data_IF_934660054662
#
_entry.id   IF_934660054662
#
_cell.length_a   1.000
_cell.length_b   1.000
_cell.length_c   1.000
_cell.angle_alpha   90.00
_cell.angle_beta   90.00
_cell.angle_gamma   90.00
#
_symmetry.space_group_name_H-M   'P 1'
#
loop_
_entity.id
_entity.type
_entity.pdbx_description
1 polymer ?
#
# COMPACT_ATOMS: atom_id res chain seq x y z
N UNK A 1 41.65 -34.42 36.53
CA UNK A 1 40.65 -33.35 36.87
C UNK A 1 40.56 -32.21 35.42
N UNK A 2 40.84 -32.11 34.59
CA UNK A 2 40.63 -31.59 33.17
C UNK A 2 39.66 -31.24 32.36
N UNK A 3 38.94 -32.61 32.60
CA UNK A 3 37.63 -33.16 31.55
C UNK A 3 36.32 -32.33 31.90
N UNK A 4 36.19 -31.67 32.95
CA UNK A 4 34.94 -31.12 33.13
C UNK A 4 34.86 -29.93 32.49
N UNK A 5 35.47 -28.91 32.48
CA UNK A 5 35.79 -27.56 31.64
C UNK A 5 35.44 -27.62 30.16
N UNK A 6 35.37 -28.19 29.66
CA UNK A 6 35.68 -28.14 28.07
C UNK A 6 34.46 -28.47 27.62
N UNK A 7 33.41 -29.78 28.57
CA UNK A 7 32.28 -29.66 27.98
C UNK A 7 31.23 -29.05 28.43
N UNK A 8 31.22 -27.51 29.34
CA UNK A 8 30.35 -26.74 29.56
C UNK A 8 30.72 -25.42 28.78
N UNK A 9 31.88 -25.04 28.10
CA UNK A 9 32.40 -24.27 27.10
C UNK A 9 31.86 -24.98 25.64
N UNK A 10 31.34 -25.65 25.17
CA UNK A 10 30.85 -26.57 23.97
C UNK A 10 29.12 -25.82 24.19
N UNK A 11 28.78 -26.42 25.37
CA UNK A 11 27.51 -26.59 25.13
C UNK A 11 27.14 -24.77 25.38
N UNK A 12 27.50 -23.91 26.17
CA UNK A 12 26.90 -22.30 25.96
C UNK A 12 27.85 -22.20 24.45
N UNK A 13 28.65 -22.31 23.77
CA UNK A 13 28.85 -22.06 22.70
C UNK A 13 27.53 -22.60 21.61
N UNK A 14 27.31 -23.36 21.48
CA UNK A 14 25.85 -24.26 20.78
C UNK A 14 24.73 -23.30 21.12
N UNK A 15 24.63 -22.98 22.04
CA UNK A 15 23.11 -21.85 22.38
C UNK A 15 23.75 -20.78 22.35
N UNK A 16 24.58 -19.88 22.13
CA UNK A 16 24.71 -18.67 21.25
C UNK A 16 24.22 -18.56 20.06
N UNK A 17 24.95 -20.13 19.33
CA UNK A 17 24.65 -19.95 17.64
C UNK A 17 23.33 -20.57 17.07
N UNK A 18 22.75 -21.05 18.02
CA UNK A 18 21.56 -21.13 17.79
C UNK A 18 20.56 -19.79 17.95
N UNK A 19 20.89 -19.45 19.16
CA UNK A 19 20.12 -17.46 19.28
C UNK A 19 19.95 -16.48 18.26
N UNK A 20 21.38 -17.17 17.45
CA UNK A 20 21.77 -16.09 16.10
C UNK A 20 21.16 -16.50 14.91
N UNK A 21 20.02 -17.79 14.98
CA UNK A 21 19.14 -18.00 13.74
C UNK A 21 17.42 -17.68 13.67
N UNK A 22 17.96 -16.77 14.55
CA UNK A 22 16.49 -16.29 14.43
C UNK A 22 15.91 -15.89 12.95
N UNK A 23 14.89 -16.36 12.35
CA UNK A 23 14.74 -16.27 11.07
C UNK A 23 14.18 -14.80 10.74
N UNK A 24 14.83 -13.98 10.00
CA UNK A 24 14.38 -12.65 9.43
C UNK A 24 13.04 -13.18 8.97
N UNK A 25 11.91 -12.70 9.86
CA UNK A 25 10.45 -13.04 9.44
C UNK A 25 10.67 -11.84 8.22
N UNK A 26 10.56 -12.14 7.17
CA UNK A 26 10.21 -11.10 5.72
C UNK A 26 8.89 -11.01 5.80
N UNK A 27 8.69 -9.70 6.24
CA UNK A 27 6.93 -9.56 6.08
C UNK A 27 6.71 -9.63 4.67
N UNK A 28 6.00 -10.75 4.13
CA UNK A 28 5.35 -10.69 2.39
C UNK A 28 4.88 -9.62 2.45
N UNK A 29 5.02 -8.45 1.48
CA UNK A 29 4.30 -7.66 1.48
C UNK A 29 3.65 -7.83 0.19
N UNK A 30 2.11 -7.68 0.47
CA UNK A 30 1.31 -7.77 -0.75
C UNK A 30 1.13 -6.96 -2.06
N UNK A 31 2.19 -6.30 -1.91
CA UNK A 31 2.30 -5.26 -2.65
C UNK A 31 3.56 -5.41 -3.78
N UNK A 32 3.63 -5.37 -4.78
CA UNK A 32 4.95 -5.40 -5.76
C UNK A 32 5.23 -3.95 -6.31
N UNK A 33 6.34 -3.34 -6.13
CA UNK A 33 6.26 -1.98 -6.60
C UNK A 33 6.87 -1.99 -8.30
N UNK A 34 6.02 -1.25 -9.26
CA UNK A 34 6.75 -1.19 -10.68
C UNK A 34 6.87 0.09 -10.95
N UNK A 35 7.67 1.04 -10.69
CA UNK A 35 7.75 2.03 -11.12
C UNK A 35 6.98 3.14 -10.47
N UNK A 36 6.02 3.45 -11.27
CA UNK A 36 4.84 4.63 -10.72
C UNK A 36 3.83 3.79 -10.71
N UNK A 37 3.77 2.26 -10.82
CA UNK A 37 2.17 1.62 -10.44
C UNK A 37 2.88 0.62 -9.17
N UNK A 38 1.74 0.32 -8.55
CA UNK A 38 1.64 -1.01 -7.35
C UNK A 38 1.40 -2.09 -7.77
N UNK A 39 1.71 -3.15 -7.79
CA UNK A 39 0.53 -4.73 -8.25
C UNK A 39 0.05 -5.23 -6.78
N UNK A 40 -0.66 -4.92 -6.60
CA UNK A 40 -1.86 -5.54 -5.50
C UNK A 40 -2.14 -6.96 -5.65
N UNK A 41 -1.30 -8.20 -5.09
CA UNK A 41 -1.50 -9.57 -5.25
C UNK A 41 -2.60 -9.79 -4.51
N UNK A 42 -3.37 -9.69 -3.51
CA UNK A 42 -4.34 -9.97 -2.86
C UNK A 42 -5.91 -9.50 -3.40
N UNK A 43 -6.36 -8.94 -4.61
CA UNK A 43 -7.31 -7.97 -5.65
C UNK A 43 -6.79 -8.65 -6.83
N UNK A 44 -5.32 -8.70 -7.15
CA UNK A 44 -5.24 -8.79 -8.41
C UNK A 44 -5.50 -7.32 -9.28
N UNK A 45 -4.92 -6.52 -8.40
CA UNK A 45 -5.57 -4.75 -9.00
C UNK A 45 -4.20 -4.17 -9.63
N UNK A 46 -3.54 -3.02 -10.13
CA UNK A 46 -2.30 -2.04 -10.01
C UNK A 46 -3.41 -0.92 -10.06
N UNK A 47 -2.67 -0.48 -8.80
CA UNK A 47 -2.58 0.97 -8.38
C UNK A 47 -2.03 2.30 -9.22
N UNK A 48 -1.98 3.31 -9.40
CA UNK A 48 -0.99 4.81 -9.61
C UNK A 48 -0.44 4.22 -8.09
N UNK A 49 0.83 4.69 -7.98
CA UNK A 49 1.45 4.85 -6.64
C UNK A 49 1.70 6.05 -5.72
N UNK A 50 0.95 6.77 -6.90
CA UNK A 50 0.87 8.37 -6.52
C UNK A 50 -0.41 8.90 -6.69
N UNK A 51 -1.12 9.79 -6.11
CA UNK A 51 -2.44 10.38 -5.92
C UNK A 51 -2.54 11.27 -7.47
N UNK A 52 -3.72 11.11 -7.93
CA UNK A 52 -3.59 11.85 -9.20
C UNK A 52 -3.56 13.73 -8.58
N UNK A 53 -2.62 13.86 -10.33
CA UNK A 53 -1.86 15.18 -10.07
C UNK A 53 -0.70 15.06 -9.55
N UNK A 54 0.25 14.33 -8.63
CA UNK A 54 1.12 13.65 -8.30
C UNK A 54 1.93 13.24 -9.61
N UNK A 55 3.26 13.11 -9.69
CA UNK A 55 4.10 12.64 -10.01
C UNK A 55 4.89 11.59 -9.37
N UNK A 56 5.52 10.24 -9.90
CA UNK A 56 6.54 9.73 -9.40
C UNK A 56 8.30 9.79 -10.23
N UNK A 57 8.95 10.08 -9.05
CA UNK A 57 9.83 10.36 -9.54
C UNK A 57 11.71 9.94 -9.32
N UNK A 58 10.99 8.51 -8.84
CA UNK A 58 11.49 7.58 -8.59
C UNK A 58 11.81 7.09 -6.97
N UNK A 59 11.67 8.07 -6.41
CA UNK A 59 12.07 8.20 -4.97
C UNK A 59 10.72 8.31 -4.72
N UNK A 60 10.19 9.27 -4.59
CA UNK A 60 8.32 9.59 -4.30
C UNK A 60 7.96 10.29 -5.02
N UNK A 61 6.48 10.57 -4.50
CA UNK A 61 5.55 10.98 -5.31
C UNK A 61 5.31 12.96 -5.05
N UNK A 62 5.84 13.82 -6.25
CA UNK A 62 5.99 14.99 -6.36
C UNK A 62 4.94 16.07 -7.06
N UNK A 63 4.55 16.94 -6.54
CA UNK A 63 3.89 17.94 -7.09
C UNK A 63 2.07 18.08 -6.15
N UNK A 64 1.70 18.34 -6.79
CA UNK A 64 0.60 18.54 -5.58
C UNK A 64 -0.81 17.82 -6.08
N UNK A 65 -1.68 16.82 -5.10
CA UNK A 65 -2.55 16.07 -5.88
C UNK A 65 -4.06 16.78 -6.01
N UNK A 66 -4.86 16.44 -7.10
CA UNK A 66 -5.83 17.48 -7.22
C UNK A 66 -7.30 16.71 -6.45
N UNK A 67 -8.28 17.70 -6.37
CA UNK A 67 -8.97 17.30 -5.34
C UNK A 67 -10.25 17.31 -6.52
N UNK A 68 -10.85 16.43 -6.84
CA UNK A 68 -12.32 16.27 -7.76
C UNK A 68 -13.19 15.79 -7.39
N UNK A 69 -14.69 16.55 -7.91
CA UNK A 69 -15.73 16.11 -7.10
C UNK A 69 -16.02 14.49 -8.59
N UNK A 70 -17.20 14.20 -8.35
CA UNK A 70 -17.87 12.73 -8.88
C UNK A 70 -17.68 12.90 -10.11
N UNK A 71 -18.33 13.79 -10.36
CA UNK A 71 -18.53 14.25 -12.25
C UNK A 71 -17.53 14.70 -12.93
N UNK A 72 -16.08 15.06 -12.61
CA UNK A 72 -14.82 15.06 -12.85
C UNK A 72 -13.70 13.91 -12.70
N UNK A 73 -14.17 12.66 -12.56
CA UNK A 73 -13.79 11.55 -12.14
C UNK A 73 -13.47 11.01 -13.36
N UNK A 74 -14.96 10.63 -14.36
CA UNK A 74 -14.89 10.28 -15.93
C UNK A 74 -13.91 10.78 -16.95
N UNK A 75 -13.55 11.74 -16.53
CA UNK A 75 -12.82 12.48 -17.48
C UNK A 75 -11.25 12.11 -17.17
N UNK A 76 -10.92 12.08 -16.05
CA UNK A 76 -9.32 11.88 -15.00
C UNK A 76 -9.11 9.93 -16.01
N UNK A 77 -10.49 9.06 -15.59
CA UNK A 77 -10.18 7.53 -16.21
C UNK A 77 -9.69 7.94 -17.44
N UNK A 78 -10.63 8.73 -18.06
CA UNK A 78 -10.51 8.60 -19.69
C UNK A 78 -8.76 9.18 -20.39
N UNK A 79 -8.35 9.87 -19.49
CA UNK A 79 -7.10 10.77 -19.63
C UNK A 79 -5.83 9.33 -18.58
N UNK A 80 -6.33 8.84 -18.10
CA UNK A 80 -5.26 7.39 -17.63
C UNK A 80 -5.38 6.39 -18.58
N UNK A 81 -6.66 6.07 -19.12
CA UNK A 81 -7.00 4.92 -20.04
C UNK A 81 -5.98 5.81 -21.56
N UNK A 82 -6.25 6.98 -22.10
CA UNK A 82 -5.57 7.01 -23.05
C UNK A 82 -3.21 7.38 -22.91
N UNK A 83 -3.34 7.82 -21.19
CA UNK A 83 -1.86 7.58 -20.89
C UNK A 83 -1.14 6.21 -20.61
N UNK A 84 -1.57 5.27 -20.21
CA UNK A 84 -1.45 4.04 -19.55
C UNK A 84 -2.25 2.91 -19.47
N UNK A 85 -3.06 2.44 -20.59
CA UNK A 85 -3.39 1.86 -21.41
C UNK A 85 -5.22 1.75 -20.93
N UNK A 86 -6.45 0.98 -21.18
CA UNK A 86 -7.42 0.46 -20.85
C UNK A 86 -7.25 0.26 -19.72
N UNK A 87 -8.53 -0.25 -19.01
CA UNK A 87 -8.61 -0.65 -17.67
C UNK A 87 -9.06 -0.19 -16.37
N UNK A 88 -8.72 1.07 -16.09
CA UNK A 88 -8.75 2.00 -15.30
C UNK A 88 -10.32 2.32 -15.10
N UNK A 89 -10.16 2.36 -13.56
CA UNK A 89 -11.05 2.23 -12.75
C UNK A 89 -11.26 3.07 -11.80
N UNK A 90 -12.15 3.45 -10.51
CA UNK A 90 -12.43 3.72 -9.52
C UNK A 90 -11.96 2.88 -8.59
N UNK A 91 -11.24 2.39 -7.49
CA UNK A 91 -11.56 1.29 -6.35
C UNK A 91 -12.74 0.64 -5.99
N UNK A 92 -13.17 -0.24 -5.70
CA UNK A 92 -14.28 -0.64 -5.29
C UNK A 92 -13.74 -0.43 -3.47
N UNK A 93 -15.01 -0.49 -2.67
CA UNK A 93 -15.13 0.20 -1.19
C UNK A 93 -13.77 -1.30 -0.80
N UNK A 94 -13.86 -2.33 -1.18
CA UNK A 94 -13.17 -3.08 0.00
C UNK A 94 -11.79 -3.11 -0.84
N UNK A 95 -11.52 -2.59 -1.71
CA UNK A 95 -10.25 -2.59 -2.39
C UNK A 95 -9.09 -1.72 -1.44
N UNK A 96 -10.14 -0.73 -1.50
CA UNK A 96 -9.21 1.06 -1.02
C UNK A 96 -9.58 0.75 0.80
N UNK A 97 -10.37 -0.33 1.38
CA UNK A 97 -10.15 -0.95 2.86
C UNK A 97 -8.57 -1.15 2.94
N UNK A 98 -8.84 -2.00 1.78
CA UNK A 98 -7.29 -3.28 1.90
C UNK A 98 -6.37 -2.91 1.84
N UNK A 99 -6.13 -1.49 1.57
CA UNK A 99 -4.92 -0.74 1.37
C UNK A 99 -4.81 0.30 2.66
N UNK A 100 -6.15 0.20 3.52
CA UNK A 100 -5.11 0.49 4.76
C UNK A 100 -4.68 0.23 5.46
N UNK A 101 -3.38 0.83 6.66
CA UNK A 101 -2.76 0.81 7.61
C UNK A 101 -3.22 1.61 8.70
N UNK A 102 -3.77 1.12 9.83
CA UNK A 102 -4.56 1.62 11.29
C UNK A 102 -2.66 1.92 12.05
N UNK A 103 -2.17 1.17 11.70
CA UNK A 103 -0.81 1.18 12.78
C UNK A 103 0.50 1.85 11.82
N UNK A 104 -0.06 2.53 10.82
CA UNK A 104 1.20 3.25 9.86
C UNK A 104 1.03 4.75 10.76
N UNK A 105 -0.04 5.11 11.59
CA UNK A 105 -0.60 6.54 11.84
C UNK A 105 -1.06 7.67 10.84
N UNK A 106 -0.79 8.56 10.58
CA UNK A 106 -1.57 9.63 9.46
C UNK A 106 -0.95 10.31 8.54
N UNK A 107 -1.06 10.02 7.25
CA UNK A 107 -2.35 9.21 6.58
C UNK A 107 -1.84 7.55 6.96
N UNK A 108 -3.32 7.19 7.03
CA UNK A 108 -3.42 5.64 7.65
C UNK A 108 -3.09 4.69 6.14
N UNK A 109 -2.04 4.45 5.76
CA UNK A 109 -1.38 4.40 4.68
C UNK A 109 0.16 3.83 4.84
N UNK A 110 0.66 2.59 4.02
CA UNK A 110 1.74 2.35 3.74
C UNK A 110 2.92 3.36 3.40
N UNK A 111 3.33 4.56 3.37
CA UNK A 111 4.39 4.97 3.34
C UNK A 111 5.21 4.42 2.42
N UNK A 112 5.85 3.54 2.64
CA UNK A 112 6.92 3.02 1.74
C UNK A 112 5.96 2.40 0.24
N UNK A 113 5.25 2.23 0.31
CA UNK A 113 4.20 1.59 -0.41
C UNK A 113 3.85 3.07 -1.67
N UNK A 114 3.05 3.68 -1.19
CA UNK A 114 2.30 4.68 -1.27
C UNK A 114 3.03 5.96 -0.64
N UNK A 115 3.80 6.51 -0.99
CA UNK A 115 4.25 7.83 -1.07
C UNK A 115 3.99 9.27 -0.80
N UNK A 116 3.58 10.07 0.29
CA UNK A 116 3.19 11.37 -0.09
C UNK A 116 1.76 11.36 -0.40
N UNK A 117 1.01 10.56 0.85
CA UNK A 117 -0.30 10.62 0.45
C UNK A 117 -1.08 11.34 1.37
N UNK A 118 -2.08 12.18 0.84
CA UNK A 118 -2.75 12.82 2.09
C UNK A 118 -3.60 11.95 2.57
N UNK A 119 -3.74 12.94 3.72
CA UNK A 119 -4.67 12.29 5.17
C UNK A 119 -6.23 12.97 4.53
N UNK A 120 -6.65 12.36 3.63
CA UNK A 120 -7.87 12.62 2.94
C UNK A 120 -8.91 11.92 2.28
N UNK A 121 -10.19 12.12 2.25
CA UNK A 121 -10.98 10.94 1.67
C UNK A 121 -11.04 10.72 0.31
N UNK A 122 -11.09 9.20 -0.01
CA UNK A 122 -10.55 8.57 -1.68
C UNK A 122 -11.71 8.37 -2.35
N UNK A 123 -12.40 8.27 -3.04
CA UNK A 123 -13.34 8.06 -3.89
C UNK A 123 -13.15 6.35 -3.57
N UNK A 124 -14.49 5.84 -4.04
CA UNK A 124 -14.46 4.59 -4.47
C UNK A 124 -15.72 4.83 -5.57
N UNK A 125 -15.93 3.54 -6.85
CA UNK A 125 -16.55 3.70 -7.56
C UNK A 125 -18.36 3.04 -6.90
N UNK A 126 -18.37 2.78 -5.76
CA UNK A 126 -19.60 2.17 -5.25
C UNK A 126 -20.26 2.99 -5.07
N UNK A 127 -22.17 3.04 -5.65
CA UNK A 127 -22.68 4.01 -4.79
C UNK A 127 -23.62 4.01 -3.66
N UNK A 128 -23.91 4.53 -2.95
CA UNK A 128 -24.69 3.93 -1.63
C UNK A 128 -26.37 3.67 -2.15
N UNK A 129 -26.63 2.52 -2.41
CA UNK A 129 -28.08 2.40 -2.95
C UNK A 129 -29.06 2.19 -1.94
N UNK A 130 -28.65 3.04 -0.78
CA UNK A 130 -30.08 3.42 -0.08
C UNK A 130 -30.62 4.61 -0.19
N UNK A 131 -30.45 5.77 -0.87
CA UNK A 131 -30.22 6.65 -1.46
C UNK A 131 -31.18 7.08 -2.82
N UNK A 132 -31.78 8.11 -2.50
CA UNK A 132 -32.09 8.27 -3.72
C UNK A 132 -31.71 9.53 -4.49
N UNK A 133 -30.81 9.64 -3.93
CA UNK A 133 -29.59 11.02 -4.05
C UNK A 133 -28.15 9.99 -4.37
N UNK A 134 -27.47 10.43 -5.64
CA UNK A 134 -25.99 9.40 -5.59
C UNK A 134 -25.02 10.04 -4.84
N UNK A 135 -24.51 9.15 -3.72
CA UNK A 135 -23.96 9.24 -3.08
C UNK A 135 -22.52 8.08 -3.37
N UNK A 136 -21.75 8.09 -3.29
CA UNK A 136 -20.57 7.24 -3.50
C UNK A 136 -19.54 7.35 -1.89
N UNK A 137 -18.98 5.90 -1.79
CA UNK A 137 -18.50 5.52 -0.63
C UNK A 137 -16.88 6.32 -1.13
N UNK A 138 -16.61 6.63 0.08
CA UNK A 138 -14.87 7.21 0.03
C UNK A 138 -14.29 6.84 1.50
N UNK A 139 -13.15 6.16 1.59
CA UNK A 139 -12.08 5.98 2.35
C UNK A 139 -11.37 7.24 2.80
N UNK A 140 -10.71 7.40 4.17
CA UNK A 140 -9.81 8.75 4.84
C UNK A 140 -8.85 7.90 5.07
N UNK A 141 -7.85 8.16 4.97
CA UNK A 141 -6.34 7.60 4.95
C UNK A 141 -5.66 8.51 6.26
#
# INVERSE_FOLDING_TARGET
>A
MIMTLIAKFRACLLLVIMALALPLQAWATNFMARDHLIVDLRFGVEWLRCSVGKVWNGTTCVGEAVRLNHDQIGIVIEQASEQLGEGWRLPTLEELEGIVCEECGRPMINSDVFPATEAEPYWTGEQNGFSSKKYFFSVNF
#
